data_IF_882480190107
#
_entry.id   IF_882480190107
#
_cell.length_a   1.000
_cell.length_b   1.000
_cell.length_c   1.000
_cell.angle_alpha   90.00
_cell.angle_beta   90.00
_cell.angle_gamma   90.00
#
_symmetry.space_group_name_H-M   'P 1'
#
loop_
_entity.id
_entity.type
_entity.pdbx_description
1 polymer ?
#
# COMPACT_ATOMS: atom_id res chain seq x y z
N UNK A 1 -7.22 20.27 10.03
CA UNK A 1 -7.16 20.36 11.44
C UNK A 1 -6.18 19.43 11.92
N UNK A 2 -5.94 17.71 12.28
CA UNK A 2 -5.38 17.05 12.31
C UNK A 2 -4.07 16.97 11.91
N UNK A 3 -3.74 17.18 10.80
CA UNK A 3 -3.18 16.71 9.83
C UNK A 3 -1.30 17.72 10.21
N UNK A 4 -1.97 18.99 10.22
CA UNK A 4 -0.91 20.08 10.91
C UNK A 4 -0.38 20.04 12.49
N UNK A 5 -0.68 19.15 13.25
CA UNK A 5 -0.47 18.55 14.06
C UNK A 5 0.18 17.40 14.81
N UNK A 6 0.15 16.71 13.68
CA UNK A 6 1.25 15.27 13.71
C UNK A 6 2.03 15.45 12.56
N UNK A 7 3.17 14.32 13.20
CA UNK A 7 4.18 13.75 13.02
C UNK A 7 3.93 12.90 11.37
N UNK A 8 3.25 12.20 11.72
CA UNK A 8 3.01 11.20 10.58
C UNK A 8 1.27 11.43 10.44
N UNK A 9 0.96 10.29 9.03
CA UNK A 9 -0.97 9.99 9.24
C UNK A 9 -0.53 8.58 9.32
N UNK A 10 -1.65 7.62 9.60
CA UNK A 10 -1.59 6.24 9.01
C UNK A 10 -3.49 6.15 8.37
N UNK A 11 -3.12 5.95 7.23
CA UNK A 11 -4.46 4.90 6.86
C UNK A 11 -4.75 3.58 6.96
N UNK A 12 -6.01 3.67 8.27
CA UNK A 12 -6.23 2.12 8.45
C UNK A 12 -7.61 1.72 7.99
N UNK A 13 -7.12 1.24 6.74
CA UNK A 13 -8.29 0.99 5.69
C UNK A 13 -9.23 -0.04 6.74
N UNK A 14 -8.86 -1.22 7.67
CA UNK A 14 -9.61 -1.88 8.72
C UNK A 14 -10.72 -1.15 8.96
N UNK A 15 -10.11 -0.27 9.98
CA UNK A 15 -11.17 0.72 10.55
C UNK A 15 -12.26 1.44 9.54
N UNK A 16 -11.38 1.91 8.48
CA UNK A 16 -12.15 2.88 7.60
C UNK A 16 -13.84 2.29 7.19
N UNK A 17 -13.15 0.68 6.73
CA UNK A 17 -14.46 0.14 6.36
C UNK A 17 -15.29 -0.48 6.97
N UNK A 18 -15.76 -0.57 8.64
CA UNK A 18 -16.05 -0.68 9.82
C UNK A 18 -17.36 1.20 9.52
N UNK A 19 -16.54 1.74 9.50
CA UNK A 19 -17.13 3.14 9.41
C UNK A 19 -17.62 3.63 7.80
N UNK A 20 -17.31 4.03 7.10
CA UNK A 20 -17.27 4.32 5.77
C UNK A 20 -17.87 3.08 4.85
N UNK A 21 -18.88 3.33 3.62
CA UNK A 21 -18.97 2.39 2.80
C UNK A 21 -17.57 2.75 2.09
N UNK A 22 -17.13 0.93 1.63
CA UNK A 22 -16.15 0.71 1.18
C UNK A 22 -15.49 1.34 -0.40
N UNK A 23 -16.81 1.30 -1.29
CA UNK A 23 -16.55 2.10 -2.44
C UNK A 23 -15.84 3.38 -2.24
N UNK A 24 -16.07 4.29 -1.09
CA UNK A 24 -15.71 5.49 -1.07
C UNK A 24 -13.88 5.35 -0.81
N UNK A 25 -13.40 4.40 -0.18
CA UNK A 25 -12.40 3.83 0.51
C UNK A 25 -11.07 4.40 -0.67
N UNK A 26 -11.29 4.43 -1.48
CA UNK A 26 -10.15 4.37 -2.87
C UNK A 26 -10.01 6.10 -2.85
N UNK A 27 -10.87 6.69 -2.83
CA UNK A 27 -11.24 8.15 -3.29
C UNK A 27 -10.70 8.75 -1.87
N UNK A 28 -11.39 8.58 -0.65
CA UNK A 28 -10.46 9.56 0.85
C UNK A 28 -9.20 8.60 0.72
N UNK A 29 -8.58 8.02 0.46
CA UNK A 29 -7.57 7.33 0.56
C UNK A 29 -6.34 8.07 -0.20
N UNK A 30 -6.44 8.74 -1.25
CA UNK A 30 -6.29 9.31 -2.31
C UNK A 30 -5.99 10.76 -2.12
N UNK A 31 -7.35 11.40 -1.25
CA UNK A 31 -7.54 12.14 -0.76
C UNK A 31 -6.69 12.55 0.44
N UNK A 32 -6.40 11.85 1.23
CA UNK A 32 -5.57 12.03 2.14
C UNK A 32 -4.13 11.84 2.15
N UNK A 33 -3.82 11.02 1.18
CA UNK A 33 -2.26 11.17 0.81
C UNK A 33 -1.92 12.15 0.06
N UNK A 34 -2.50 12.71 -0.98
CA UNK A 34 -2.30 13.80 -1.75
C UNK A 34 -2.27 14.81 -0.81
N UNK A 35 -3.23 15.11 0.20
CA UNK A 35 -3.20 16.31 1.45
C UNK A 35 -2.22 15.95 2.08
N UNK A 36 -1.60 14.92 2.77
CA UNK A 36 -0.38 14.53 3.49
C UNK A 36 0.70 15.21 2.90
N UNK A 37 1.11 14.29 1.64
CA UNK A 37 2.22 15.26 0.61
C UNK A 37 2.12 16.75 0.66
N UNK A 38 1.17 17.32 0.09
CA UNK A 38 0.87 19.14 0.11
C UNK A 38 1.41 20.00 1.43
N UNK A 39 1.55 19.14 2.06
CA UNK A 39 1.67 19.48 3.65
C UNK A 39 3.08 18.92 4.29
N UNK A 40 3.81 17.89 3.20
CA UNK A 40 5.41 17.68 3.95
C UNK A 40 5.17 16.50 5.02
N UNK A 41 3.80 15.96 5.02
CA UNK A 41 3.82 15.46 6.53
C UNK A 41 3.76 13.54 5.90
N UNK A 42 4.50 12.97 6.13
CA UNK A 42 4.60 11.63 5.85
C UNK A 42 3.29 10.59 6.51
N UNK A 43 2.76 9.88 5.16
CA UNK A 43 1.70 8.78 5.12
C UNK A 43 1.95 7.43 4.84
N UNK A 44 1.10 6.69 5.60
CA UNK A 44 1.30 5.28 5.82
C UNK A 44 -0.22 4.56 5.62
N UNK A 45 0.15 3.67 4.55
CA UNK A 45 -1.34 2.60 4.43
C UNK A 45 -1.08 1.32 5.23
N UNK A 46 -2.02 1.08 5.54
CA UNK A 46 -2.00 -0.25 6.84
C UNK A 46 -3.01 -1.19 6.12
N UNK A 47 -3.31 -2.60 6.53
CA UNK A 47 -4.45 -3.65 6.59
C UNK A 47 -4.69 -3.93 5.20
N UNK A 48 -5.61 -4.83 4.97
CA UNK A 48 -5.93 -5.68 3.93
C UNK A 48 -4.82 -5.50 2.83
N UNK A 49 -3.80 -5.52 2.84
CA UNK A 49 -2.39 -5.20 1.91
C UNK A 49 -2.04 -6.92 0.52
N UNK A 50 -1.67 -8.07 1.76
CA UNK A 50 -2.02 -9.00 1.09
C UNK A 50 -2.54 -10.03 2.26
N UNK A 51 -3.75 -9.80 2.23
CA UNK A 51 -4.54 -10.46 3.55
C UNK A 51 -4.43 -11.99 3.11
N UNK A 52 -5.04 -12.28 1.55
CA UNK A 52 -4.71 -13.62 1.48
C UNK A 52 -3.58 -14.72 1.71
N UNK A 53 -2.73 -13.92 1.92
CA UNK A 53 -0.86 -14.45 1.78
C UNK A 53 -0.92 -14.65 3.82
N UNK A 54 -2.11 -14.45 4.86
CA UNK A 54 -2.44 -15.14 5.83
C UNK A 54 -2.24 -16.80 5.72
N UNK A 55 -2.93 -16.78 4.82
CA UNK A 55 -3.18 -18.35 5.11
C UNK A 55 -2.56 -19.20 3.46
N UNK A 56 -2.51 -18.11 2.48
CA UNK A 56 -1.55 -18.71 1.06
C UNK A 56 0.02 -18.41 0.94
N UNK A 57 0.86 -18.49 -0.10
CA UNK A 57 1.95 -18.32 -0.11
C UNK A 57 1.84 -16.92 -1.33
N UNK A 58 1.03 -17.40 -1.88
CA UNK A 58 1.16 -15.79 -3.19
C UNK A 58 -0.04 -15.08 -3.30
N UNK A 59 -0.14 -13.64 -3.18
CA UNK A 59 -1.20 -13.02 -3.27
C UNK A 59 -2.07 -12.91 -4.13
N UNK A 60 -3.31 -12.40 -4.27
CA UNK A 60 -4.02 -12.14 -5.22
C UNK A 60 -3.78 -10.90 -6.27
N UNK A 61 -4.25 -11.01 -7.75
CA UNK A 61 -3.94 -9.76 -8.85
C UNK A 61 -4.22 -8.13 -7.98
N UNK A 62 -4.79 -8.65 -7.61
CA UNK A 62 -5.97 -7.29 -6.52
C UNK A 62 -5.00 -6.57 -5.66
N UNK A 63 -4.67 -7.65 -4.58
CA UNK A 63 -3.81 -7.43 -3.64
C UNK A 63 -2.60 -6.82 -4.45
N UNK A 64 -1.97 -7.26 -5.05
CA UNK A 64 -0.35 -6.86 -6.01
C UNK A 64 -0.77 -5.41 -6.57
N UNK A 65 -2.22 -5.42 -7.39
CA UNK A 65 -2.08 -3.90 -7.47
C UNK A 65 -2.38 -2.71 -6.60
N UNK A 66 -3.25 -3.56 -5.71
CA UNK A 66 -3.89 -2.03 -4.84
C UNK A 66 -1.98 -1.65 -3.97
N UNK A 67 -1.27 -2.70 -3.70
CA UNK A 67 -0.23 -2.61 -3.03
C UNK A 67 0.66 -1.24 -3.90
N UNK A 68 0.93 -1.54 -5.52
CA UNK A 68 1.67 -1.21 -6.21
C UNK A 68 0.86 0.50 -6.33
N UNK A 69 -0.49 0.26 -6.70
CA UNK A 69 -0.95 1.56 -6.88
C UNK A 69 -1.23 2.63 -5.58
N UNK A 70 -1.37 2.07 -4.62
CA UNK A 70 -1.04 2.84 -2.84
C UNK A 70 0.50 3.43 -3.05
N UNK A 71 1.46 2.79 -3.21
CA UNK A 71 2.61 3.29 -3.49
C UNK A 71 2.75 4.58 -4.28
N UNK A 72 2.28 4.33 -5.99
CA UNK A 72 2.10 5.09 -7.39
C UNK A 72 1.30 6.19 -6.61
N UNK A 73 0.43 6.38 -5.68
CA UNK A 73 -0.21 7.18 -5.05
C UNK A 73 0.97 8.43 -4.58
N UNK A 74 1.71 7.92 -4.34
CA UNK A 74 2.80 8.45 -3.16
C UNK A 74 2.46 8.45 -1.84
N UNK A 75 2.18 6.85 -1.43
CA UNK A 75 2.06 6.82 -0.02
C UNK A 75 3.90 6.54 0.50
N UNK A 76 4.38 6.89 1.74
CA UNK A 76 5.68 7.25 2.15
C UNK A 76 6.10 5.73 2.93
N UNK A 77 5.12 4.56 2.97
CA UNK A 77 5.14 3.54 3.29
C UNK A 77 3.65 2.40 3.57
N UNK A 78 4.30 1.10 3.73
CA UNK A 78 3.13 0.46 4.14
C UNK A 78 3.35 -1.02 5.16
N UNK A 79 1.99 -0.80 5.60
CA UNK A 79 1.89 -1.41 7.12
C UNK A 79 1.57 -2.28 7.14
N UNK A 80 2.38 -4.05 7.50
CA UNK A 80 1.71 -5.50 7.24
C UNK A 80 0.84 -5.41 8.60
N UNK A 81 -0.02 -6.18 8.94
CA UNK A 81 -0.75 -6.92 9.60
C UNK A 81 -0.98 -8.02 10.01
N UNK A 82 -2.23 -8.77 9.58
CA UNK A 82 -2.60 -9.70 9.99
C UNK A 82 -0.91 -10.99 9.73
N UNK A 83 -0.82 -10.47 8.33
CA UNK A 83 0.06 -11.05 7.25
C UNK A 83 1.25 -11.45 7.63
N UNK A 84 1.56 -10.59 8.62
CA UNK A 84 3.05 -10.85 9.41
C UNK A 84 3.04 -11.38 11.29
N UNK A 85 1.99 -10.76 11.37
CA UNK A 85 1.74 -10.87 13.18
C UNK A 85 1.01 -12.53 13.56
N UNK A 86 0.50 -13.06 12.54
CA UNK A 86 -0.41 -14.72 12.66
C UNK A 86 -0.07 -15.05 11.29
N UNK A 87 0.01 -14.71 10.44
CA UNK A 87 0.43 -15.35 9.22
C UNK A 87 0.92 -16.45 8.85
N UNK A 88 0.70 -17.39 7.94
CA UNK A 88 1.30 -18.74 8.30
C UNK A 88 2.81 -18.51 6.98
N UNK A 89 2.89 -17.49 6.51
CA UNK A 89 3.64 -17.25 5.24
C UNK A 89 4.26 -15.58 5.55
N UNK A 90 4.92 -15.29 6.82
CA UNK A 90 4.96 -13.87 7.31
C UNK A 90 6.20 -13.38 6.56
N UNK A 91 7.40 -14.12 6.32
CA UNK A 91 8.72 -13.92 5.48
C UNK A 91 8.67 -13.47 4.15
N UNK A 92 7.70 -14.68 3.61
CA UNK A 92 7.10 -14.48 1.95
C UNK A 92 6.37 -13.11 1.86
N UNK A 93 5.83 -12.84 2.60
CA UNK A 93 4.68 -11.77 2.97
C UNK A 93 5.51 -10.43 2.74
N UNK A 94 6.74 -10.40 3.41
CA UNK A 94 7.49 -9.37 3.49
C UNK A 94 8.24 -9.15 2.17
N UNK A 95 8.59 -10.11 1.94
CA UNK A 95 9.57 -10.62 0.54
C UNK A 95 8.48 -10.26 -0.69
N UNK A 96 7.24 -10.39 -0.47
CA UNK A 96 6.37 -9.51 -1.35
C UNK A 96 6.24 -8.41 -1.45
N UNK A 97 5.88 -8.28 -0.50
CA UNK A 97 6.15 -6.30 -0.46
C UNK A 97 7.63 -6.28 -1.37
N UNK A 98 8.16 -6.07 -0.65
CA UNK A 98 10.14 -5.71 -0.79
C UNK A 98 9.48 -6.02 -2.69
N UNK A 99 9.77 -6.65 -3.08
CA UNK A 99 9.69 -6.91 -4.60
C UNK A 99 8.33 -6.38 -5.19
N UNK A 100 7.10 -6.01 -4.35
CA UNK A 100 6.70 -4.81 -5.40
C UNK A 100 6.65 -3.26 -5.14
N UNK A 101 7.46 -3.14 -3.94
CA UNK A 101 8.07 -2.38 -4.36
C UNK A 101 9.33 -1.20 -4.55
N UNK A 102 10.12 -2.52 -5.31
CA UNK A 102 10.71 -2.10 -6.45
C UNK A 102 10.33 -2.20 -7.64
N UNK A 103 9.39 -2.93 -8.47
CA UNK A 103 8.64 -2.92 -8.99
C UNK A 103 7.82 -1.59 -9.33
N UNK A 104 7.37 -1.11 -8.21
CA UNK A 104 7.21 0.53 -7.96
C UNK A 104 7.70 1.65 -8.23
N UNK A 105 9.43 1.66 -7.50
CA UNK A 105 10.16 2.17 -7.79
C UNK A 105 10.44 2.58 -9.01
N UNK A 106 10.45 1.39 -9.96
CA UNK A 106 10.92 1.34 -11.57
C UNK A 106 10.05 2.10 -12.87
N UNK A 107 8.74 2.42 -11.79
CA UNK A 107 7.97 3.30 -12.75
C UNK A 107 8.64 4.90 -13.09
N UNK A 108 8.47 4.89 -14.08
CA UNK A 108 8.49 6.09 -14.82
C UNK A 108 7.82 6.79 -15.97
N UNK A 109 7.14 8.26 -15.82
CA UNK A 109 6.59 8.42 -16.85
C UNK A 109 6.75 8.13 -18.87
N UNK A 110 8.55 7.96 -18.67
CA UNK A 110 8.86 7.14 -19.80
C UNK A 110 9.36 5.87 -19.51
N UNK A 111 8.79 4.51 -19.13
CA UNK A 111 9.31 3.35 -18.82
C UNK A 111 8.52 2.55 -19.83
N UNK A 112 9.28 1.76 -20.71
CA UNK A 112 8.80 1.43 -22.04
C UNK A 112 8.26 -0.19 -21.50
N UNK A 113 7.55 -1.03 -21.94
CA UNK A 113 6.96 -2.44 -21.79
C UNK A 113 8.18 -3.61 -22.04
N UNK A 114 9.34 -3.19 -22.65
CA UNK A 114 10.48 -3.68 -22.63
C UNK A 114 11.43 -3.76 -21.06
N UNK A 115 10.95 -2.66 -20.68
CA UNK A 115 11.99 -2.19 -19.73
C UNK A 115 11.52 -2.73 -18.49
N UNK A 116 9.98 -2.96 -18.05
CA UNK A 116 9.26 -3.88 -16.92
C UNK A 116 9.39 -5.36 -16.90
N UNK A 117 9.86 -5.59 -18.72
CA UNK A 117 9.46 -7.12 -19.10
C UNK A 117 11.24 -7.83 -18.72
N UNK A 118 12.40 -6.42 -18.31
CA UNK A 118 13.91 -7.04 -18.10
C UNK A 118 14.62 -7.10 -16.48
N UNK A 119 13.47 -6.25 -15.82
CA UNK A 119 13.85 -6.05 -14.22
C UNK A 119 13.58 -7.68 -13.51
N UNK A 120 13.30 -8.65 -14.37
CA UNK A 120 13.60 -9.96 -13.59
C UNK A 120 15.01 -10.67 -13.53
#
# INVERSE_FOLDING_TARGET
EIINLTDEILIDRGDLSRQIPIQKIPLLQRLIIDKSRSLNVPVFVATNLLESMVSTKDPTRAEVNDVVSSLLMGADGLVLAAETAIGKHPVEAVKMIKQLIREAESWTDQISIHDVLKNN
#
